data_IF_639237758727
#
_entry.id   IF_639237758727
#
_cell.length_a   1.000
_cell.length_b   1.000
_cell.length_c   1.000
_cell.angle_alpha   90.00
_cell.angle_beta   90.00
_cell.angle_gamma   90.00
#
_symmetry.space_group_name_H-M   'P 1'
#
loop_
_entity.id
_entity.type
_entity.pdbx_description
1 polymer ?
#
# COMPACT_ATOMS: atom_id res chain seq x y z
N UNK A 1 3.92 13.50 2.77
CA UNK A 1 5.12 13.40 1.60
C UNK A 1 4.64 14.80 0.51
N UNK A 2 2.96 15.39 -0.17
CA UNK A 2 2.79 15.83 -1.03
C UNK A 2 3.69 17.51 -0.13
N UNK A 3 2.85 17.84 1.05
CA UNK A 3 2.85 18.56 2.00
C UNK A 3 4.56 19.47 2.14
N UNK A 4 5.18 18.46 2.84
CA UNK A 4 6.35 18.51 3.53
C UNK A 4 7.44 17.42 3.05
N UNK A 5 7.98 17.51 1.09
CA UNK A 5 8.74 15.97 0.97
C UNK A 5 10.08 16.42 1.73
N UNK A 6 10.68 17.82 1.86
CA UNK A 6 12.22 17.93 2.25
C UNK A 6 12.16 17.58 3.66
N UNK A 7 10.99 17.16 4.40
CA UNK A 7 10.69 16.61 6.19
C UNK A 7 11.18 15.31 6.31
N UNK A 8 11.14 14.70 5.31
CA UNK A 8 10.99 13.23 5.07
C UNK A 8 12.12 12.34 4.84
N UNK A 9 12.83 11.46 5.63
CA UNK A 9 14.22 10.85 5.31
C UNK A 9 13.40 9.80 4.43
N UNK A 10 12.78 8.58 4.99
CA UNK A 10 12.42 7.55 4.00
C UNK A 10 10.57 7.59 4.36
N UNK A 11 9.72 6.99 3.42
CA UNK A 11 8.11 6.73 3.88
C UNK A 11 8.47 4.88 3.66
N UNK A 12 7.68 4.53 4.70
CA UNK A 12 7.55 3.04 5.32
C UNK A 12 6.21 2.18 4.86
N UNK A 13 6.45 1.03 4.14
CA UNK A 13 4.78 0.65 3.64
C UNK A 13 5.17 -0.89 4.26
N UNK A 14 4.16 -1.33 5.53
CA UNK A 14 4.24 -2.89 5.86
C UNK A 14 2.51 -2.88 5.89
N UNK A 15 2.40 -3.94 5.63
CA UNK A 15 0.72 -4.52 5.32
C UNK A 15 0.29 -3.36 5.45
N UNK A 16 0.44 -2.62 4.31
CA UNK A 16 -0.58 -1.23 3.88
C UNK A 16 -0.70 -1.57 2.45
N UNK A 17 -1.39 -0.55 1.89
CA UNK A 17 -1.69 -0.24 0.46
C UNK A 17 -0.38 1.13 -0.09
N UNK A 18 0.25 0.98 -0.84
CA UNK A 18 1.23 1.72 -1.18
C UNK A 18 0.41 2.32 -2.09
N UNK A 19 -0.25 3.33 -2.07
CA UNK A 19 -0.99 4.83 -2.92
C UNK A 19 -0.08 5.55 -3.91
N UNK A 20 -0.17 5.63 -5.08
CA UNK A 20 1.04 6.37 -5.68
C UNK A 20 0.19 6.88 -6.90
N UNK A 21 0.74 7.88 -7.85
CA UNK A 21 -0.14 8.92 -8.60
C UNK A 21 -0.96 7.58 -10.22
N UNK A 22 -0.35 6.79 -10.42
CA UNK A 22 -0.76 5.88 -11.67
C UNK A 22 -1.55 4.90 -10.66
N UNK A 23 -1.55 4.18 -9.37
CA UNK A 23 -2.32 3.12 -8.82
C UNK A 23 -3.75 3.85 -8.77
N UNK A 24 -3.91 4.97 -8.39
CA UNK A 24 -4.99 5.98 -8.14
C UNK A 24 -6.32 5.86 -10.24
N UNK A 25 -5.46 5.86 -11.05
CA UNK A 25 -6.02 5.94 -12.33
C UNK A 25 -6.01 4.98 -12.91
N UNK A 26 -5.85 3.60 -12.74
CA UNK A 26 -6.09 2.07 -13.07
C UNK A 26 -7.05 1.98 -12.35
N UNK A 27 -7.39 1.61 -11.07
CA UNK A 27 -8.55 1.33 -9.98
C UNK A 27 -9.62 1.94 -10.68
N UNK A 28 -10.14 2.36 -11.62
CA UNK A 28 -10.97 3.67 -11.85
C UNK A 28 -11.76 3.07 -13.43
N UNK A 29 -12.26 2.09 -13.19
CA UNK A 29 -12.88 1.26 -14.81
C UNK A 29 -14.17 0.38 -14.54
N UNK A 30 -14.62 0.29 -13.24
CA UNK A 30 -15.92 -0.69 -13.30
C UNK A 30 -16.60 -0.49 -11.64
N UNK A 31 -18.35 0.24 -12.46
CA UNK A 31 -19.53 -0.06 -11.53
C UNK A 31 -19.67 -0.40 -10.30
N UNK A 32 -20.58 0.17 -9.65
CA UNK A 32 -21.08 1.19 -8.78
C UNK A 32 -22.32 0.43 -7.15
N UNK A 33 -21.52 1.12 -6.12
CA UNK A 33 -21.44 0.98 -4.79
C UNK A 33 -20.92 2.43 -4.43
N UNK A 34 -21.31 3.38 -5.20
CA UNK A 34 -20.49 4.13 -5.71
C UNK A 34 -19.16 3.80 -6.34
N UNK A 35 -18.61 3.22 -6.21
CA UNK A 35 -17.57 2.47 -7.08
C UNK A 35 -16.77 1.02 -6.33
N UNK A 36 -16.84 0.60 -4.85
CA UNK A 36 -16.41 -0.20 -4.41
C UNK A 36 -17.29 -1.41 -5.12
N UNK A 37 -16.17 -2.60 -5.13
CA UNK A 37 -16.83 -3.68 -5.84
C UNK A 37 -16.26 -5.05 -4.75
N UNK A 38 -17.14 -6.00 -4.72
CA UNK A 38 -16.88 -7.45 -3.89
C UNK A 38 -16.02 -7.78 -5.40
N UNK A 39 -15.39 -8.89 -4.91
CA UNK A 39 -14.67 -9.97 -5.68
C UNK A 39 -14.63 -11.65 -5.44
N UNK A 40 -14.80 -12.02 -6.09
CA UNK A 40 -15.35 -13.61 -6.10
C UNK A 40 -14.72 -14.49 -6.80
N UNK A 41 -13.41 -15.03 -5.93
CA UNK A 41 -12.63 -15.85 -7.14
C UNK A 41 -13.29 -17.27 -7.70
N UNK A 42 -13.97 -17.38 -6.73
CA UNK A 42 -14.78 -18.71 -6.65
C UNK A 42 -16.09 -19.01 -7.77
N UNK A 43 -16.32 -17.69 -8.18
CA UNK A 43 -17.74 -17.50 -9.27
C UNK A 43 -18.67 -16.63 -7.98
N UNK A 44 -19.62 -15.90 -8.65
CA UNK A 44 -20.45 -15.01 -8.11
C UNK A 44 -21.24 -15.55 -6.88
N UNK A 45 -21.35 -16.86 -7.07
CA UNK A 45 -22.62 -17.92 -6.04
C UNK A 45 -21.92 -17.94 -5.08
N UNK A 46 -20.68 -17.67 -4.92
CA UNK A 46 -19.66 -18.49 -3.63
C UNK A 46 -19.47 -16.96 -2.48
N UNK A 47 -19.04 -16.99 -1.78
CA UNK A 47 -18.77 -15.71 -1.01
C UNK A 47 -17.61 -14.81 -1.34
N UNK A 48 -17.89 -13.71 -0.84
CA UNK A 48 -16.73 -12.31 -1.50
C UNK A 48 -15.73 -13.01 -1.03
N UNK A 49 -14.70 -12.94 -2.00
CA UNK A 49 -12.84 -13.44 -1.46
C UNK A 49 -12.27 -12.58 -1.06
N UNK A 50 -12.82 -10.87 -1.78
CA UNK A 50 -12.11 -10.05 -1.63
C UNK A 50 -12.86 -8.69 -1.60
N UNK A 51 -12.55 -7.78 -0.93
CA UNK A 51 -13.64 -6.22 -1.40
C UNK A 51 -12.35 -5.34 -2.14
N UNK A 52 -12.96 -4.46 -2.73
CA UNK A 52 -11.95 -3.16 -3.63
C UNK A 52 -12.68 -2.01 -3.13
N UNK A 53 -12.48 -1.31 -2.30
CA UNK A 53 -12.81 0.02 -2.34
C UNK A 53 -12.61 1.39 -3.38
N UNK A 54 -13.54 1.32 -3.69
CA UNK A 54 -13.66 2.57 -4.71
C UNK A 54 -13.45 3.60 -4.70
N UNK A 55 -12.91 4.45 -5.76
CA UNK A 55 -12.42 6.10 -5.73
C UNK A 55 -13.00 6.75 -5.34
N UNK A 56 -14.41 6.88 -5.46
CA UNK A 56 -15.37 7.54 -4.68
C UNK A 56 -15.54 7.21 -3.04
N UNK A 57 -15.44 6.37 -2.70
CA UNK A 57 -15.28 5.64 -1.25
C UNK A 57 -13.70 6.01 -0.42
N UNK A 58 -13.02 5.96 -1.50
CA UNK A 58 -11.31 6.47 -0.95
C UNK A 58 -10.87 8.17 -0.57
N UNK A 59 -12.02 8.58 -2.10
CA UNK A 59 -12.06 10.12 -1.68
C UNK A 59 -12.51 10.48 -0.37
N UNK A 60 -13.95 9.99 -0.57
CA UNK A 60 -14.44 10.54 0.29
C UNK A 60 -14.94 10.16 1.91
N UNK A 61 -14.76 8.94 1.77
CA UNK A 61 -13.99 7.94 3.37
C UNK A 61 -12.97 7.82 3.94
N UNK A 62 -11.80 7.34 2.91
CA UNK A 62 -10.53 7.24 3.40
C UNK A 62 -9.63 8.58 3.56
N UNK A 63 -9.60 9.48 1.89
CA UNK A 63 -8.98 10.52 2.13
C UNK A 63 -9.40 11.76 2.12
N UNK A 64 -10.83 11.79 2.72
CA UNK A 64 -11.24 13.20 2.74
C UNK A 64 -10.55 14.24 3.51
N UNK A 65 -9.32 14.34 3.96
CA UNK A 65 -8.57 15.11 4.52
C UNK A 65 -6.96 15.13 3.97
N UNK A 66 -6.95 14.34 2.91
CA UNK A 66 -5.71 14.06 2.07
C UNK A 66 -5.74 15.08 0.71
N UNK A 67 -4.34 15.60 0.68
CA UNK A 67 -4.70 16.26 -0.69
C UNK A 67 -5.37 15.25 -2.04
N UNK A 68 -5.78 16.25 -2.90
CA UNK A 68 -6.74 15.70 -3.60
C UNK A 68 -5.35 14.75 -4.71
N UNK A 69 -4.49 14.92 -4.86
CA UNK A 69 -2.91 14.50 -5.49
C UNK A 69 -2.34 14.38 -4.98
N UNK A 70 -1.60 13.25 -5.55
CA UNK A 70 -0.21 13.02 -5.77
C UNK A 70 1.38 13.31 -6.86
N UNK A 71 1.99 14.29 -6.50
CA UNK A 71 2.48 14.94 -7.43
C UNK A 71 4.15 14.15 -7.95
N UNK A 72 4.15 13.72 -9.24
CA UNK A 72 5.81 12.99 -9.00
C UNK A 72 6.96 13.60 -8.65
N UNK A 73 6.60 15.00 -8.92
CA UNK A 73 8.14 15.72 -8.11
C UNK A 73 7.90 15.36 -6.54
N UNK A 74 7.04 15.72 -5.96
CA UNK A 74 7.03 16.14 -4.51
C UNK A 74 7.35 13.89 -3.77
N UNK A 75 6.04 13.65 -4.27
CA UNK A 75 5.49 12.14 -3.79
C UNK A 75 7.41 11.46 -4.16
N UNK A 76 7.70 11.39 -5.56
CA UNK A 76 8.50 10.79 -6.13
C UNK A 76 9.94 11.32 -6.02
N UNK A 77 10.10 12.45 -4.90
CA UNK A 77 10.89 12.64 -4.22
C UNK A 77 11.71 12.33 -2.98
N UNK A 78 10.43 11.89 -2.01
CA UNK A 78 10.40 10.98 -0.75
C UNK A 78 11.33 9.97 -1.23
N UNK A 79 12.16 9.02 -0.11
CA UNK A 79 12.46 7.68 -0.59
C UNK A 79 11.30 6.58 0.04
N UNK A 80 11.20 6.05 -0.35
CA UNK A 80 9.99 4.72 -0.62
C UNK A 80 10.52 3.43 -0.08
N UNK A 81 10.59 3.02 1.28
CA UNK A 81 10.98 1.02 1.57
C UNK A 81 9.48 0.15 1.66
N UNK A 82 9.47 -0.71 0.74
CA UNK A 82 7.83 -1.31 0.83
C UNK A 82 8.41 -2.48 1.73
N UNK A 83 7.89 -3.40 2.78
CA UNK A 83 8.09 -4.33 3.79
C UNK A 83 7.19 -5.37 2.99
N UNK A 84 7.46 -6.70 1.88
CA UNK A 84 6.38 -7.69 1.58
C UNK A 84 6.30 -8.66 3.06
N UNK A 85 4.62 -8.62 3.25
CA UNK A 85 4.95 -9.53 4.41
C UNK A 85 4.09 -11.14 3.28
N UNK A 86 4.89 -12.36 3.49
CA UNK A 86 4.59 -12.96 2.45
C UNK A 86 3.59 -13.96 2.76
N UNK A 87 2.99 -13.76 3.98
CA UNK A 87 1.66 -14.62 4.47
C UNK A 87 0.56 -13.81 4.76
N UNK A 88 0.48 -12.73 4.53
CA UNK A 88 -0.47 -11.72 4.59
C UNK A 88 -1.98 -12.22 3.46
N UNK A 89 -2.64 -12.54 4.11
CA UNK A 89 -3.94 -12.66 3.49
C UNK A 89 -5.08 -11.85 3.17
N UNK A 90 -5.17 -10.53 3.40
CA UNK A 90 -5.62 -9.63 3.67
C UNK A 90 -4.86 -8.73 2.46
N UNK A 91 -4.05 -8.50 2.24
CA UNK A 91 -3.07 -7.81 1.02
C UNK A 91 -2.39 -9.15 0.83
N UNK A 92 -3.00 -9.86 -0.30
CA UNK A 92 -2.06 -11.10 -0.75
C UNK A 92 -0.62 -10.31 -1.29
N UNK A 93 -0.15 -11.71 -1.80
CA UNK A 93 1.29 -11.59 -1.65
C UNK A 93 0.94 -11.00 -3.66
N UNK A 94 0.56 -11.21 -4.38
CA UNK A 94 0.37 -10.50 -5.67
C UNK A 94 -0.10 -9.03 -5.60
N UNK A 95 -0.74 -9.11 -4.74
CA UNK A 95 -1.38 -7.34 -4.92
C UNK A 95 -0.26 -6.83 -4.39
N UNK A 96 0.38 -7.12 -3.33
CA UNK A 96 1.61 -6.33 -3.27
C UNK A 96 2.95 -6.42 -3.90
N UNK A 97 3.02 -7.35 -4.51
CA UNK A 97 3.74 -7.48 -6.13
C UNK A 97 3.50 -6.40 -7.52
N UNK A 98 1.89 -6.15 -7.21
CA UNK A 98 1.69 -5.43 -8.32
C UNK A 98 1.43 -3.89 -8.05
N UNK A 99 1.64 -3.80 -6.77
CA UNK A 99 1.86 -2.67 -6.17
C UNK A 99 2.82 -1.64 -6.19
N UNK A 100 3.96 -3.01 -6.07
CA UNK A 100 5.23 -2.70 -6.19
C UNK A 100 5.90 -2.17 -7.80
N UNK A 101 5.66 -3.04 -8.71
CA UNK A 101 5.29 -3.40 -9.99
C UNK A 101 4.94 -2.37 -10.86
N UNK A 102 3.98 -1.11 -10.44
CA UNK A 102 3.14 -0.49 -10.82
C UNK A 102 3.51 0.81 -10.23
N UNK A 103 4.24 0.78 -8.94
CA UNK A 103 4.42 2.20 -8.22
C UNK A 103 5.77 2.11 -7.45
N UNK A 104 6.91 1.57 -7.96
CA UNK A 104 8.38 1.02 -8.09
C UNK A 104 8.80 1.76 -6.57
N UNK A 105 8.73 1.32 -5.34
CA UNK A 105 9.61 2.15 -4.47
C UNK A 105 10.93 2.27 -4.75
N UNK A 106 12.04 2.39 -3.49
CA UNK A 106 13.66 3.16 -3.73
C UNK A 106 14.20 1.38 -2.75
N UNK A 107 13.09 0.72 -2.15
CA UNK A 107 13.67 -0.50 -1.88
C UNK A 107 12.69 -1.55 -1.35
N UNK A 108 12.73 -2.48 -1.32
CA UNK A 108 12.00 -3.86 -1.35
C UNK A 108 12.58 -4.05 0.01
N UNK A 109 11.93 -5.00 0.73
CA UNK A 109 12.47 -5.80 2.13
C UNK A 109 11.50 -6.91 1.89
N UNK A 110 11.45 -8.41 2.40
CA UNK A 110 10.74 -9.46 2.83
C UNK A 110 10.67 -9.88 4.24
N UNK A 111 9.67 -10.08 4.84
CA UNK A 111 9.58 -10.75 6.45
C UNK A 111 8.76 -11.86 6.11
N UNK A 112 9.41 -13.00 6.35
CA UNK A 112 8.81 -14.35 5.51
C UNK A 112 8.38 -14.51 7.36
N UNK A 113 7.01 -15.56 6.51
CA UNK A 113 6.38 -16.07 7.69
C UNK A 113 5.44 -14.90 8.34
N UNK A 114 5.59 -13.90 7.77
CA UNK A 114 4.83 -12.93 8.76
C UNK A 114 3.06 -12.50 7.88
N UNK A 115 2.15 -12.64 8.65
CA UNK A 115 0.77 -12.46 8.61
C UNK A 115 1.02 -10.74 8.56
N UNK A 116 -0.26 -9.98 8.63
CA UNK A 116 -1.25 -8.83 8.20
C UNK A 116 -0.58 -8.12 8.97
N UNK A 117 -0.81 -8.63 10.65
CA UNK A 117 -0.60 -7.62 11.93
C UNK A 117 1.10 -7.87 12.31
N UNK A 118 2.22 -7.72 11.35
CA UNK A 118 3.26 -7.72 11.43
C UNK A 118 4.16 -7.05 12.80
N UNK A 119 3.19 -6.02 13.15
CA UNK A 119 3.90 -5.56 14.86
C UNK A 119 3.79 -6.55 15.72
N UNK A 120 2.47 -7.50 15.58
CA UNK A 120 2.41 -8.97 16.21
C UNK A 120 3.04 -9.81 15.95
N UNK A 121 3.51 -10.38 14.84
CA UNK A 121 3.73 -11.89 14.10
C UNK A 121 5.04 -11.24 14.18
N UNK A 122 5.78 -10.69 13.78
CA UNK A 122 6.99 -10.64 13.56
C UNK A 122 7.75 -9.10 13.72
N UNK A 123 7.88 -8.57 15.33
CA UNK A 123 7.74 -7.43 15.84
C UNK A 123 9.13 -7.06 15.64
N UNK A 124 10.64 -8.19 15.55
CA UNK A 124 11.80 -8.34 16.10
C UNK A 124 12.17 -7.90 14.66
N UNK A 125 11.89 -8.81 13.92
CA UNK A 125 12.27 -8.46 12.13
C UNK A 125 11.95 -7.27 11.59
N UNK A 126 10.73 -7.11 11.93
CA UNK A 126 9.77 -5.52 11.40
C UNK A 126 10.86 -4.64 12.18
N UNK A 127 11.40 -4.35 13.61
CA UNK A 127 11.92 -3.65 14.14
C UNK A 127 13.20 -3.47 13.65
N UNK A 128 14.05 -4.20 13.18
CA UNK A 128 15.45 -4.43 12.65
C UNK A 128 15.60 -4.08 11.46
N UNK A 129 14.69 -4.02 10.28
CA UNK A 129 14.26 -3.26 9.21
C UNK A 129 14.26 -2.09 9.53
N UNK A 130 13.34 -1.10 10.11
CA UNK A 130 12.79 0.11 10.64
C UNK A 130 14.14 0.73 11.30
N UNK A 131 14.84 0.40 11.90
CA UNK A 131 16.44 0.48 12.27
C UNK A 131 17.47 0.46 11.40
N UNK A 132 17.61 -0.27 10.41
CA UNK A 132 18.59 -0.28 9.45
C UNK A 132 18.40 0.83 8.02
N UNK A 133 16.60 0.55 8.43
CA UNK A 133 16.06 2.16 7.31
C UNK A 133 16.53 3.33 7.99
N UNK A 134 16.47 3.61 9.33
CA UNK A 134 16.46 5.13 9.68
C UNK A 134 18.12 5.30 9.92
N UNK A 135 19.03 4.20 10.00
CA UNK A 135 20.56 4.30 9.87
C UNK A 135 21.16 4.93 8.44
N UNK A 136 19.88 3.88 7.08
CA UNK A 136 19.90 4.51 6.10
C UNK A 136 19.83 5.79 5.10
N UNK A 137 18.93 6.32 5.45
CA UNK A 137 18.25 7.64 5.11
C UNK A 137 18.26 8.43 6.31
N UNK A 138 18.71 8.65 7.68
CA UNK A 138 18.83 9.87 8.12
C UNK A 138 19.95 10.75 7.85
#
# INVERSE_FOLDING_TARGET
MERFPEKIAAAVYATAFMSGPTIFTEINKKLDYMDSQFRYDRGPNNSATSFLVGPKAMASKFYQLSPPELTKEKYGSVPRVFIVADQDHAIVLDVQYFMIKNNPPNEVKVINGCDHVIMLSKPVELFSHLEGIAGKYS
#
